data_IF_514316212307
#
_entry.id   IF_514316212307
#
_cell.length_a   1.000
_cell.length_b   1.000
_cell.length_c   1.000
_cell.angle_alpha   90.00
_cell.angle_beta   90.00
_cell.angle_gamma   90.00
#
_symmetry.space_group_name_H-M   'P 1'
#
loop_
_entity.id
_entity.type
_entity.pdbx_description
1 polymer ?
#
# COMPACT_ATOMS: atom_id res chain seq x y z
N UNK A 1 32.03 -0.75 4.92
CA UNK A 1 30.66 -0.93 5.59
C UNK A 1 30.10 0.38 5.97
N UNK A 2 28.95 0.42 5.02
CA UNK A 2 27.87 1.95 5.25
C UNK A 2 27.12 2.31 6.59
N UNK A 3 27.71 2.12 7.92
CA UNK A 3 27.50 2.50 8.59
C UNK A 3 25.82 2.13 8.91
N UNK A 4 25.02 1.30 8.10
CA UNK A 4 23.71 0.92 8.87
C UNK A 4 23.56 -0.39 8.90
N UNK A 5 22.63 -0.89 9.63
CA UNK A 5 22.25 -2.25 9.30
C UNK A 5 21.25 -2.46 8.57
N UNK A 6 20.80 -4.17 8.75
CA UNK A 6 19.58 -4.39 7.13
C UNK A 6 18.41 -3.90 7.47
N UNK A 7 18.13 -2.79 8.76
CA UNK A 7 16.92 -2.20 8.59
C UNK A 7 16.99 -0.72 8.19
N UNK A 8 18.48 0.00 7.42
CA UNK A 8 18.54 1.08 7.10
C UNK A 8 18.95 1.77 8.54
N UNK A 9 19.21 1.56 9.39
CA UNK A 9 19.38 2.02 11.09
C UNK A 9 20.81 2.50 10.94
N UNK A 10 21.47 3.90 11.71
CA UNK A 10 23.07 3.32 11.38
C UNK A 10 23.28 2.32 12.71
N UNK A 11 24.40 1.84 12.50
CA UNK A 11 24.82 0.48 12.95
C UNK A 11 25.63 0.63 14.39
N UNK A 12 26.14 2.12 14.63
CA UNK A 12 26.12 2.48 15.80
C UNK A 12 25.40 2.86 16.95
N UNK A 13 23.78 2.99 16.20
CA UNK A 13 22.75 3.14 17.27
C UNK A 13 21.74 2.42 16.90
N UNK A 14 21.96 1.34 16.58
CA UNK A 14 21.19 -0.23 16.63
C UNK A 14 19.90 -0.30 17.46
N UNK A 15 18.88 -0.46 18.01
CA UNK A 15 17.92 -0.45 18.32
C UNK A 15 17.94 -1.26 19.89
N UNK A 16 17.62 -0.36 20.91
CA UNK A 16 18.11 -0.76 22.05
C UNK A 16 16.85 -2.17 22.75
N UNK A 17 17.79 -3.53 23.14
CA UNK A 17 16.95 -4.66 23.51
C UNK A 17 15.70 -4.47 24.03
N UNK A 18 14.90 -3.34 24.53
CA UNK A 18 14.14 -3.25 25.37
C UNK A 18 12.71 -2.55 24.14
N UNK A 19 13.29 -2.18 22.98
CA UNK A 19 12.24 -1.91 21.50
C UNK A 19 12.30 -2.88 20.59
N UNK A 20 12.96 -4.61 21.29
CA UNK A 20 12.63 -5.44 20.40
C UNK A 20 11.90 -6.15 20.78
N UNK A 21 10.82 -6.58 20.27
CA UNK A 21 10.30 -8.34 20.50
C UNK A 21 10.77 -9.45 20.84
N UNK A 22 10.68 -10.60 21.56
CA UNK A 22 11.33 -11.76 21.72
C UNK A 22 11.57 -12.33 20.12
N UNK A 23 10.65 -12.44 18.89
CA UNK A 23 11.05 -12.66 17.68
C UNK A 23 11.81 -11.83 17.20
N UNK A 24 12.85 -10.59 18.13
CA UNK A 24 13.33 -10.17 17.08
C UNK A 24 12.70 -8.38 16.19
N UNK A 25 11.37 -8.51 16.39
CA UNK A 25 10.64 -7.18 15.41
C UNK A 25 11.05 -6.15 16.61
N UNK A 26 10.59 -4.63 15.83
CA UNK A 26 10.82 -3.67 16.40
C UNK A 26 9.58 -3.69 17.06
N UNK A 27 9.23 -3.28 18.18
CA UNK A 27 8.03 -2.82 19.21
C UNK A 27 6.78 -1.73 18.16
N UNK A 28 5.90 -2.25 17.87
CA UNK A 28 5.31 -1.51 17.41
C UNK A 28 4.25 -0.26 18.08
N UNK A 29 4.76 1.18 18.11
CA UNK A 29 3.75 2.58 18.88
C UNK A 29 3.49 2.75 17.71
N UNK A 30 1.67 2.75 17.66
CA UNK A 30 0.86 3.61 16.98
C UNK A 30 1.52 5.17 16.76
N UNK A 31 1.94 5.53 15.80
CA UNK A 31 2.29 7.14 15.89
C UNK A 31 1.09 7.93 15.33
N UNK A 32 0.96 8.21 16.77
CA UNK A 32 -0.30 9.58 16.79
C UNK A 32 -0.12 10.76 16.18
N UNK A 33 0.39 10.46 14.97
CA UNK A 33 1.22 11.74 13.97
C UNK A 33 0.12 12.49 12.87
N UNK A 34 -0.42 11.54 12.09
CA UNK A 34 -1.46 11.80 11.02
C UNK A 34 -2.68 10.75 11.00
N UNK A 35 -3.80 11.22 10.60
CA UNK A 35 -4.62 10.48 10.56
C UNK A 35 -4.72 9.20 9.12
N UNK A 36 -4.53 8.13 9.43
CA UNK A 36 -4.24 6.88 9.16
C UNK A 36 -5.28 5.98 8.68
N UNK A 37 -6.37 6.87 8.83
CA UNK A 37 -7.54 5.64 8.35
C UNK A 37 -7.80 5.46 7.11
N UNK A 38 -7.59 4.38 6.51
CA UNK A 38 -8.19 4.05 5.03
C UNK A 38 -9.08 4.77 4.41
N UNK A 39 -9.57 5.07 3.28
CA UNK A 39 -10.67 5.69 2.68
C UNK A 39 -11.37 4.13 2.61
N UNK A 40 -12.78 4.60 2.86
CA UNK A 40 -13.44 3.36 3.02
C UNK A 40 -14.15 3.54 1.50
N UNK A 41 -13.66 2.15 0.99
CA UNK A 41 -14.11 1.79 -0.76
C UNK A 41 -15.26 1.06 -0.83
N UNK A 42 -16.16 0.61 0.49
CA UNK A 42 -16.99 -0.06 0.64
C UNK A 42 -18.30 0.27 -0.79
N UNK A 43 -18.78 1.14 -0.54
CA UNK A 43 -19.98 1.66 -1.52
C UNK A 43 -19.26 1.54 -2.82
N UNK A 44 -18.30 2.22 -3.49
CA UNK A 44 -17.17 1.95 -5.05
C UNK A 44 -17.36 0.44 -5.28
N UNK A 45 -17.28 -0.97 -3.92
CA UNK A 45 -17.10 -2.19 -4.07
C UNK A 45 -18.35 -2.38 -4.75
N UNK A 46 -19.21 -2.34 -3.76
CA UNK A 46 -20.82 -2.77 -3.77
C UNK A 46 -21.92 -2.01 -4.77
N UNK A 47 -21.36 -0.87 -5.61
CA UNK A 47 -21.73 -0.26 -6.88
C UNK A 47 -20.84 -1.34 -8.09
N UNK A 48 -19.53 -1.50 -7.71
CA UNK A 48 -19.13 -1.95 -8.98
C UNK A 48 -19.79 -3.65 -8.99
N UNK A 49 -19.78 -4.39 -8.03
CA UNK A 49 -20.52 -5.97 -8.18
C UNK A 49 -22.06 -5.56 -8.37
N UNK A 50 -22.75 -4.71 -8.06
CA UNK A 50 -24.07 -5.01 -8.67
C UNK A 50 -24.74 -4.16 -9.54
N UNK A 51 -23.38 -3.43 -10.12
CA UNK A 51 -23.46 -2.55 -11.80
C UNK A 51 -24.49 -1.36 -11.16
N UNK A 52 -24.78 -1.32 -9.72
CA UNK A 52 -25.95 0.32 -9.72
C UNK A 52 -24.84 1.10 -9.08
N UNK A 53 -24.60 2.19 -9.67
CA UNK A 53 -23.54 3.35 -9.08
C UNK A 53 -24.73 4.43 -8.34
N UNK A 54 -25.62 4.57 -8.76
CA UNK A 54 -26.84 5.52 -8.34
C UNK A 54 -27.11 6.23 -6.89
N UNK A 55 -26.13 5.47 -5.88
CA UNK A 55 -26.17 6.03 -4.61
C UNK A 55 -25.18 6.25 -4.33
N UNK A 56 -24.18 6.57 -5.32
CA UNK A 56 -22.75 6.73 -5.04
C UNK A 56 -22.25 8.30 -5.25
N UNK A 57 -21.60 8.59 -4.10
CA UNK A 57 -21.30 10.34 -3.95
C UNK A 57 -20.75 10.96 -5.51
N UNK A 58 -20.48 12.09 -6.06
CA UNK A 58 -20.17 12.50 -6.91
C UNK A 58 -18.22 11.59 -7.16
N UNK A 59 -17.57 11.68 -5.32
CA UNK A 59 -16.34 11.62 -5.96
C UNK A 59 -16.08 10.07 -5.95
N UNK A 60 -17.13 9.19 -4.81
CA UNK A 60 -16.88 8.00 -5.38
C UNK A 60 -17.19 7.48 -6.70
N UNK A 61 -17.69 8.10 -7.33
CA UNK A 61 -17.93 7.71 -8.52
C UNK A 61 -17.04 8.07 -9.75
N UNK A 62 -16.56 9.06 -9.70
CA UNK A 62 -14.92 9.59 -9.99
C UNK A 62 -14.14 8.36 -9.78
N UNK A 63 -14.11 7.94 -8.95
CA UNK A 63 -12.96 6.68 -8.23
C UNK A 63 -13.53 5.44 -9.26
N UNK A 64 -14.60 5.09 -8.74
CA UNK A 64 -15.27 4.15 -9.53
C UNK A 64 -14.96 4.04 -11.61
N UNK A 65 -15.50 5.00 -12.02
CA UNK A 65 -15.11 5.05 -13.06
C UNK A 65 -13.25 4.89 -13.58
N UNK A 66 -12.52 5.92 -12.88
CA UNK A 66 -11.36 5.84 -13.09
C UNK A 66 -10.89 4.54 -12.69
N UNK A 67 -11.23 3.72 -11.90
CA UNK A 67 -10.76 2.09 -11.38
C UNK A 67 -11.72 1.05 -12.52
N UNK A 68 -12.68 1.29 -13.44
CA UNK A 68 -12.73 0.58 -14.11
C UNK A 68 -12.01 1.02 -15.23
N UNK A 69 -11.69 1.91 -15.75
CA UNK A 69 -10.76 2.08 -16.88
C UNK A 69 -9.55 1.73 -16.74
N UNK A 70 -8.81 1.45 -15.62
CA UNK A 70 -7.90 0.69 -15.15
C UNK A 70 -8.34 -0.87 -15.18
N UNK A 71 -8.90 -1.35 -14.83
CA UNK A 71 -9.31 -2.35 -15.41
C UNK A 71 -9.30 -3.10 -16.50
N UNK A 72 -10.13 -2.46 -17.10
CA UNK A 72 -10.30 -2.75 -18.45
C UNK A 72 -9.37 -2.52 -19.51
N UNK A 73 -8.19 -1.96 -19.50
CA UNK A 73 -6.63 -1.58 -19.66
C UNK A 73 -5.84 -3.35 -19.30
N UNK A 74 -5.60 -3.18 -18.03
CA UNK A 74 -4.70 -4.18 -17.44
C UNK A 74 -5.70 -5.84 -17.23
N UNK A 75 -6.63 -5.54 -17.47
CA UNK A 75 -7.25 -6.99 -16.20
C UNK A 75 -8.24 -7.84 -17.74
N UNK A 76 -7.76 -9.01 -17.82
CA UNK A 76 -8.54 -9.64 -18.79
C UNK A 76 -9.68 -11.04 -18.21
N UNK A 77 -10.14 -11.92 -18.52
CA UNK A 77 -10.78 -12.59 -17.85
C UNK A 77 -10.35 -14.21 -17.40
N UNK A 78 -9.26 -14.27 -18.15
CA UNK A 78 -8.63 -15.58 -18.06
C UNK A 78 -7.01 -14.85 -17.24
N UNK A 79 -6.77 -14.41 -16.65
CA UNK A 79 -5.67 -14.18 -16.28
C UNK A 79 -5.85 -15.20 -14.80
N UNK A 80 -4.92 -15.11 -14.52
CA UNK A 80 -5.12 -15.82 -13.09
C UNK A 80 -4.82 -14.69 -12.09
N UNK A 81 -5.18 -15.11 -10.79
CA UNK A 81 -5.23 -13.88 -9.63
C UNK A 81 -3.70 -12.81 -9.35
N UNK A 82 -2.59 -14.27 -9.62
CA UNK A 82 -1.08 -13.22 -9.81
C UNK A 82 -0.98 -12.21 -11.04
N UNK A 83 -1.56 -12.89 -12.13
CA UNK A 83 -1.43 -12.07 -13.69
C UNK A 83 -1.97 -10.63 -13.52
N UNK A 84 -3.13 -10.37 -12.40
CA UNK A 84 -4.35 -9.60 -12.27
C UNK A 84 -3.26 -8.45 -11.33
N UNK A 85 -3.10 -9.25 -9.96
CA UNK A 85 -1.99 -8.49 -9.22
C UNK A 85 -0.95 -7.76 -9.98
N UNK A 86 -0.23 -8.52 -10.63
CA UNK A 86 1.30 -8.19 -11.75
C UNK A 86 0.78 -7.00 -12.29
N UNK A 87 -0.08 -7.42 -13.12
CA UNK A 87 -0.25 -5.98 -14.39
C UNK A 87 -1.29 -4.99 -13.98
N UNK A 88 -1.85 -4.59 -12.48
CA UNK A 88 -2.72 -3.63 -11.90
C UNK A 88 -1.18 -2.85 -10.76
N UNK A 89 -0.16 -3.81 -10.66
CA UNK A 89 1.02 -3.59 -9.47
C UNK A 89 1.99 -2.81 -10.68
N UNK A 90 2.02 -3.23 -11.84
CA UNK A 90 2.84 -2.13 -13.16
C UNK A 90 2.04 -0.99 -13.27
N UNK A 91 0.98 -1.11 -13.13
CA UNK A 91 -0.08 0.28 -14.05
C UNK A 91 0.17 1.30 -12.65
N UNK A 92 0.45 0.72 -11.83
CA UNK A 92 0.32 1.87 -10.52
C UNK A 92 1.88 2.60 -10.86
N UNK A 93 2.90 1.69 -10.63
CA UNK A 93 4.54 2.24 -11.24
C UNK A 93 4.80 3.11 -11.97
N UNK A 94 3.81 2.81 -13.32
CA UNK A 94 4.01 3.40 -14.90
C UNK A 94 3.33 4.56 -14.71
N UNK A 95 2.25 4.56 -13.95
CA UNK A 95 0.72 5.92 -13.86
C UNK A 95 0.77 7.17 -13.33
N UNK A 96 1.78 6.55 -11.74
CA UNK A 96 1.34 6.58 -10.69
C UNK A 96 2.98 7.48 -10.48
N UNK A 97 2.85 8.15 -9.83
CA UNK A 97 4.18 9.55 -8.57
C UNK A 97 3.84 9.73 -7.52
N UNK A 98 4.89 9.70 -6.57
CA UNK A 98 4.87 10.19 -5.33
C UNK A 98 4.64 11.55 -4.93
N UNK A 99 3.55 11.92 -3.95
CA UNK A 99 3.44 13.14 -3.72
C UNK A 99 4.15 13.88 -2.64
N UNK A 100 5.17 14.15 -3.48
CA UNK A 100 6.16 14.94 -2.29
C UNK A 100 5.87 16.25 -1.88
N UNK A 101 5.07 16.96 -2.14
CA UNK A 101 4.15 18.08 -1.83
C UNK A 101 4.52 18.26 -0.11
N UNK A 102 4.19 17.27 0.70
CA UNK A 102 4.51 17.66 2.28
C UNK A 102 6.03 17.63 2.80
N UNK A 103 6.80 17.10 1.84
CA UNK A 103 8.18 17.38 2.25
C UNK A 103 8.87 18.45 2.20
N UNK A 104 7.75 19.59 2.08
CA UNK A 104 8.25 21.06 1.63
C UNK A 104 7.48 21.86 2.72
N UNK A 105 7.38 21.38 3.72
CA UNK A 105 6.04 21.83 5.03
C UNK A 105 5.02 22.31 4.62
N UNK A 106 4.73 21.64 3.62
CA UNK A 106 2.85 21.54 2.80
C UNK A 106 2.43 20.57 3.24
N UNK A 107 1.23 19.96 3.75
CA UNK A 107 0.91 18.80 3.67
C UNK A 107 -0.03 18.45 2.54
N UNK A 108 0.21 17.13 1.84
CA UNK A 108 -0.50 16.77 0.85
C UNK A 108 -1.92 16.80 0.77
N UNK A 109 -2.41 17.27 -0.37
CA UNK A 109 -4.16 17.69 -0.82
C UNK A 109 -4.08 16.19 -0.03
N UNK A 110 -5.84 15.84 0.57
CA UNK A 110 -6.38 14.87 1.52
C UNK A 110 -6.47 13.65 0.19
N UNK A 111 -6.92 14.19 -0.92
CA UNK A 111 -7.04 13.21 -1.92
C UNK A 111 -6.10 12.54 -2.37
N UNK A 112 -4.56 13.17 -1.68
CA UNK A 112 -3.25 12.39 -2.14
C UNK A 112 -3.04 11.23 -1.33
N UNK A 113 -3.70 10.64 0.09
CA UNK A 113 -4.37 9.55 0.84
C UNK A 113 -5.73 8.95 0.74
N UNK A 114 -6.07 9.22 -0.45
CA UNK A 114 -7.79 8.38 -1.04
C UNK A 114 -7.43 7.62 -2.75
N UNK A 115 -7.97 6.79 -2.91
CA UNK A 115 -7.69 6.21 -4.12
C UNK A 115 -8.03 7.48 -5.14
N UNK A 116 -8.30 8.00 -4.83
CA UNK A 116 -8.58 9.91 -6.02
C UNK A 116 -7.46 10.22 -6.40
N UNK A 117 -6.25 10.37 -5.34
CA UNK A 117 -5.17 10.72 -6.32
C UNK A 117 -4.28 9.89 -7.10
N UNK A 118 -3.96 8.83 -6.32
CA UNK A 118 -3.45 7.83 -7.40
C UNK A 118 -4.13 7.55 -9.13
N UNK A 119 -5.87 7.23 -8.67
CA UNK A 119 -6.42 7.15 -10.11
C UNK A 119 -6.63 7.98 -10.90
N UNK A 120 -7.01 9.41 -10.44
CA UNK A 120 -7.66 10.16 -10.79
C UNK A 120 -6.53 11.62 -11.11
N UNK A 121 -5.88 11.97 -10.26
CA UNK A 121 -4.22 12.94 -10.11
C UNK A 121 -3.55 12.32 -10.84
N UNK A 122 -2.77 10.65 -10.83
CA UNK A 122 -1.82 10.00 -10.50
C UNK A 122 -0.40 10.54 -10.22
N UNK A 123 -0.72 11.05 -8.30
CA UNK A 123 -0.07 11.04 -7.82
C UNK A 123 -0.41 10.80 -6.44
N UNK A 124 -0.12 10.15 -5.28
CA UNK A 124 -0.52 9.73 -4.04
C UNK A 124 0.65 10.16 -3.10
N UNK A 125 0.18 9.60 -1.46
CA UNK A 125 1.09 9.72 -0.97
C UNK A 125 0.91 8.17 -0.63
N UNK A 126 1.85 7.27 0.07
CA UNK A 126 1.85 6.03 0.74
C UNK A 126 0.18 5.12 0.79
N UNK A 127 -0.79 5.80 1.86
CA UNK A 127 -1.84 5.64 1.94
C UNK A 127 -3.05 5.38 0.66
N UNK A 128 -2.57 6.56 0.10
CA UNK A 128 -3.47 6.58 -1.69
C UNK A 128 -2.72 5.68 -2.06
N UNK A 129 -1.43 5.51 -2.69
CA UNK A 129 -1.57 4.10 -3.18
C UNK A 129 -1.84 2.54 -3.04
N UNK A 130 -1.78 2.58 -1.09
CA UNK A 130 -2.32 0.99 -0.96
C UNK A 130 -3.82 0.65 -1.06
N UNK A 131 -4.36 2.24 -0.90
CA UNK A 131 -6.06 2.15 -0.89
C UNK A 131 -6.55 1.59 -2.41
N UNK A 132 -5.73 2.60 -3.12
CA UNK A 132 -6.23 2.60 -4.88
C UNK A 132 -5.73 0.90 -5.56
N UNK A 133 -4.41 0.50 -4.54
CA UNK A 133 -4.28 -0.95 -4.82
C UNK A 133 -5.08 -1.85 -4.27
N UNK A 134 -5.74 -1.49 -3.67
CA UNK A 134 -6.44 -2.54 -2.90
C UNK A 134 -7.77 -2.69 -3.13
N UNK A 135 -8.51 -1.02 -3.92
CA UNK A 135 -10.10 -1.18 -4.59
C UNK A 135 -9.44 -1.70 -5.96
N UNK A 136 -8.78 -1.61 -6.35
CA UNK A 136 -8.73 -2.62 -7.80
C UNK A 136 -8.28 -3.83 -7.81
N UNK A 137 -7.68 -4.01 -6.61
CA UNK A 137 -7.50 -5.87 -6.54
C UNK A 137 -9.17 -6.16 -5.85
N UNK A 138 -9.75 -5.61 -5.15
CA UNK A 138 -10.69 -6.19 -5.03
C UNK A 138 -12.04 -6.20 -6.16
N UNK A 139 -11.88 -5.23 -6.91
CA UNK A 139 -12.85 -4.91 -8.45
C UNK A 139 -12.29 -6.63 -9.23
N UNK A 140 -11.01 -6.72 -9.07
CA UNK A 140 -10.28 -7.59 -9.94
C UNK A 140 -10.73 -9.12 -9.37
N UNK A 141 -11.68 -8.87 -7.78
CA UNK A 141 -12.10 -10.38 -7.14
C UNK A 141 -10.43 -11.15 -6.49
N UNK A 142 -9.50 -10.23 -6.57
CA UNK A 142 -8.19 -10.58 -5.44
C UNK A 142 -8.22 -9.98 -4.17
N UNK A 143 -7.93 -10.88 -3.33
CA UNK A 143 -8.10 -10.85 -1.87
C UNK A 143 -6.99 -9.76 -1.62
N UNK A 144 -7.05 -8.38 -0.70
CA UNK A 144 -5.97 -7.84 -0.45
C UNK A 144 -6.57 -6.26 0.64
N UNK A 145 -5.78 -6.47 1.30
CA UNK A 145 -6.41 -5.30 2.41
C UNK A 145 -4.96 -4.24 2.25
N UNK A 146 -5.29 -3.51 3.15
CA UNK A 146 -4.23 -2.43 3.40
C UNK A 146 -4.04 -2.21 4.63
N UNK A 147 -2.27 -1.98 5.17
CA UNK A 147 -1.83 -2.11 6.20
C UNK A 147 -1.31 -0.94 6.63
N UNK A 148 -1.52 -0.51 7.83
CA UNK A 148 -1.10 1.14 8.35
C UNK A 148 -0.27 0.47 9.43
N UNK A 149 0.93 1.15 9.29
CA UNK A 149 1.69 1.25 10.08
C UNK A 149 3.43 2.47 10.49
N UNK A 150 4.70 2.06 10.47
CA UNK A 150 5.00 3.03 10.82
C UNK A 150 6.28 2.25 10.07
N UNK A 151 6.93 3.37 9.41
CA UNK A 151 8.85 3.51 9.10
C UNK A 151 9.16 4.75 9.03
N UNK A 152 10.47 4.24 10.34
CA UNK A 152 12.05 5.46 11.02
C UNK A 152 12.09 6.40 9.75
N UNK A 153 12.29 5.58 8.61
CA UNK A 153 12.69 6.40 7.41
C UNK A 153 11.90 6.92 6.51
N UNK A 154 10.59 7.23 6.48
CA UNK A 154 9.32 7.90 6.37
C UNK A 154 8.57 8.74 7.20
N UNK A 155 8.91 9.07 7.95
CA UNK A 155 8.42 9.93 8.92
C UNK A 155 7.56 9.25 9.83
N UNK A 156 7.58 8.01 10.34
CA UNK A 156 6.89 6.62 10.87
C UNK A 156 5.63 6.61 10.75
N UNK A 157 4.50 7.35 10.08
CA UNK A 157 3.94 6.61 9.29
C UNK A 157 3.98 6.31 8.38
N UNK A 158 3.27 4.85 8.13
CA UNK A 158 3.09 4.08 6.69
C UNK A 158 2.44 3.52 6.42
N UNK A 159 1.84 3.13 4.83
CA UNK A 159 0.70 2.20 4.76
C UNK A 159 1.33 1.13 3.22
N UNK A 160 0.99 0.07 3.40
CA UNK A 160 1.26 -1.18 2.44
C UNK A 160 -0.03 -1.85 2.32
N UNK A 161 0.47 -3.09 1.44
CA UNK A 161 -1.12 -4.04 1.27
C UNK A 161 -0.54 -5.57 1.49
N UNK A 162 -1.36 -6.38 1.79
CA UNK A 162 -1.33 -7.69 1.30
C UNK A 162 -2.14 -8.57 0.57
N UNK A 163 -2.07 -8.88 0.02
CA UNK A 163 -2.33 -9.73 -1.24
C UNK A 163 -2.36 -11.43 -0.77
N UNK A 164 -3.58 -12.17 -1.18
CA UNK A 164 -3.85 -13.61 -0.82
C UNK A 164 -4.09 -14.23 -1.93
N UNK A 165 -3.40 -14.56 -2.47
CA UNK A 165 -3.16 -15.58 -3.43
C UNK A 165 -2.75 -17.54 -3.22
N UNK A 166 -3.96 -18.28 -3.78
CA UNK A 166 -3.86 -19.34 -3.65
C UNK A 166 -3.91 -19.87 -1.77
N UNK A 167 -4.70 -18.69 -1.17
CA UNK A 167 -4.66 -19.21 -0.13
C UNK A 167 -3.98 -18.89 1.26
N UNK A 168 -2.43 -18.06 0.91
CA UNK A 168 -1.47 -17.90 1.50
C UNK A 168 -1.24 -16.20 1.21
N UNK A 169 -0.87 -15.58 2.01
CA UNK A 169 -0.76 -14.22 2.09
C UNK A 169 0.66 -13.45 1.75
N UNK A 170 0.61 -12.55 1.02
CA UNK A 170 1.91 -11.80 0.66
C UNK A 170 1.82 -10.58 0.85
N UNK A 171 3.09 -9.62 1.27
CA UNK A 171 3.38 -8.06 1.52
C UNK A 171 3.47 -7.90 0.04
N UNK A 172 2.86 -6.56 -0.20
CA UNK A 172 3.48 -5.74 -1.44
C UNK A 172 3.39 -3.90 -0.77
N UNK A 173 4.36 -3.65 -1.65
CA UNK A 173 4.60 -2.01 -0.76
C UNK A 173 5.06 -1.16 -2.47
N UNK A 174 3.71 -0.96 -2.75
CA UNK A 174 4.03 -0.47 -4.27
C UNK A 174 4.64 1.01 -4.37
N UNK A 175 4.43 1.79 -3.42
CA UNK A 175 5.32 3.20 -3.26
C UNK A 175 7.12 2.78 -3.06
N UNK A 176 7.04 2.15 -2.26
CA UNK A 176 8.57 1.72 -2.11
C UNK A 176 9.08 1.21 -3.15
N UNK A 177 8.70 0.26 -3.76
CA UNK A 177 9.32 -0.25 -5.27
C UNK A 177 9.49 1.11 -6.23
N UNK A 178 8.35 1.70 -6.13
CA UNK A 178 8.19 3.24 -7.10
C UNK A 178 9.30 4.01 -7.04
N UNK A 179 9.84 3.92 -6.01
CA UNK A 179 11.01 4.70 -5.58
C UNK A 179 12.18 4.50 -6.44
N UNK A 180 12.12 3.17 -6.91
CA UNK A 180 13.49 2.87 -7.86
C UNK A 180 13.00 2.48 -9.34
N UNK A 181 11.53 3.19 -9.67
CA UNK A 181 11.38 3.70 -11.20
C UNK A 181 10.41 1.83 -11.42
N UNK A 182 10.03 2.19 -12.48
CA UNK A 182 9.25 1.20 -13.21
C UNK A 182 9.86 0.09 -13.50
N UNK A 183 9.14 -1.23 -13.00
CA UNK A 183 10.07 -2.90 -12.92
C UNK A 183 10.79 -3.14 -12.09
N UNK A 184 10.72 -2.47 -10.57
CA UNK A 184 11.74 -2.92 -9.18
C UNK A 184 10.43 -3.44 -8.65
N UNK A 185 10.69 -4.95 -7.91
CA UNK A 185 9.71 -5.46 -7.60
C UNK A 185 10.62 -6.08 -5.92
N UNK A 186 11.12 -5.10 -5.29
CA UNK A 186 11.65 -5.45 -4.10
C UNK A 186 10.78 -5.98 -2.89
N UNK A 187 9.72 -4.86 -3.43
CA UNK A 187 8.43 -5.14 -2.31
C UNK A 187 7.64 -5.95 -3.13
N UNK A 188 7.38 -6.83 -3.63
CA UNK A 188 5.78 -7.42 -4.69
C UNK A 188 5.97 -8.66 -3.74
N UNK A 189 5.10 -9.38 -3.21
CA UNK A 189 4.73 -10.78 -3.14
C UNK A 189 6.41 -11.10 -2.08
N UNK A 190 6.26 -10.45 -1.06
CA UNK A 190 7.60 -10.92 -0.29
C UNK A 190 6.92 -11.06 1.18
N UNK A 191 7.66 -11.72 2.02
CA UNK A 191 7.54 -11.82 3.69
C UNK A 191 7.40 -11.13 4.27
N UNK A 192 6.68 -11.55 6.01
CA UNK A 192 6.11 -10.04 6.39
C UNK A 192 7.50 -9.98 7.81
N UNK A 193 8.68 -10.79 7.42
CA UNK A 193 9.71 -10.78 7.77
C UNK A 193 11.15 -10.22 6.93
N UNK A 194 11.06 -10.01 5.67
CA UNK A 194 11.20 -9.20 5.16
C UNK A 194 11.18 -7.84 5.37
N UNK A 195 9.76 -7.65 5.49
CA UNK A 195 9.30 -6.44 6.06
C UNK A 195 9.77 -5.33 6.74
N UNK A 196 9.83 -6.64 8.45
CA UNK A 196 10.02 -6.07 9.41
C UNK A 196 11.51 -5.76 9.35
N UNK A 197 12.40 -6.34 8.47
CA UNK A 197 14.09 -6.36 8.20
C UNK A 197 14.17 -4.95 7.52
N UNK A 198 12.98 -4.63 6.68
CA UNK A 198 13.45 -3.57 5.69
C UNK A 198 12.67 -1.87 6.64
N UNK A 199 12.48 -1.72 7.47
CA UNK A 199 12.17 -0.49 8.17
C UNK A 199 10.50 -0.92 8.31
N UNK A 200 9.73 -1.39 8.56
CA UNK A 200 8.19 -1.77 8.36
C UNK A 200 8.17 -2.00 10.20
N UNK A 201 7.43 -1.41 10.57
CA UNK A 201 6.39 -1.95 11.85
C UNK A 201 4.94 -1.61 12.14
N UNK A 202 4.11 -2.81 12.26
CA UNK A 202 2.71 -2.95 11.93
C UNK A 202 2.19 -3.85 13.61
N UNK A 203 1.12 -3.91 13.69
CA UNK A 203 0.68 -4.69 14.29
C UNK A 203 0.52 -6.06 14.25
N UNK A 204 1.64 -6.63 14.43
CA UNK A 204 1.83 -8.12 13.95
C UNK A 204 0.72 -9.27 14.40
N UNK A 205 0.23 -8.98 15.61
CA UNK A 205 -0.50 -10.07 16.26
C UNK A 205 -1.85 -9.84 15.77
N UNK A 206 -2.37 -8.83 15.20
CA UNK A 206 -3.78 -8.72 14.99
C UNK A 206 -3.96 -8.57 13.01
N UNK A 207 -2.82 -8.74 12.35
CA UNK A 207 -2.03 -8.38 11.19
C UNK A 207 -1.88 -9.81 10.91
N UNK A 208 -1.99 -10.83 9.40
CA UNK A 208 -1.88 -12.02 9.01
C UNK A 208 -0.47 -12.19 8.93
N UNK A 209 0.15 -13.23 8.72
CA UNK A 209 1.59 -13.44 8.60
C UNK A 209 1.47 -13.90 7.36
N UNK A 210 2.52 -13.18 6.55
CA UNK A 210 3.16 -13.60 5.43
C UNK A 210 4.39 -14.85 5.58
N UNK A 211 4.44 -15.81 5.19
CA UNK A 211 5.42 -16.69 5.04
C UNK A 211 6.45 -17.01 4.22
#
# INVERSE_FOLDING_TARGET
>A
GDGFNARGIPAALGPDPEDLRPDGRLIYKDPDIEDMTPYDTSAILAAWESGNDSGLSRKDRKILNAAKSVLEECVTPDMSDYEKEEALYIWLSRNVRYDTSHHNSKEAPRTSYEPYGPLINGKGVCLGYATAFQLLMDMAGVECMTVTGASNLMMNNHAWNMVKLNGEWYCADPPWDNRHGPGHFTYFNVTSQHMADTDHQWDYDNTPEAT
#
